data_IF_164076105462
#
_entry.id   IF_164076105462
#
_cell.length_a   1.000
_cell.length_b   1.000
_cell.length_c   1.000
_cell.angle_alpha   90.00
_cell.angle_beta   90.00
_cell.angle_gamma   90.00
#
_symmetry.space_group_name_H-M   'P 1'
#
loop_
_entity.id
_entity.type
_entity.pdbx_description
1 polymer ?
#
# COMPACT_ATOMS: atom_id res chain seq x y z
N UNK A 1 -12.60 11.75 8.75
CA UNK A 1 -12.63 10.40 7.76
C UNK A 1 -12.14 9.19 8.59
N UNK A 2 -12.59 8.01 8.40
CA UNK A 2 -11.45 7.02 8.38
C UNK A 2 -11.52 6.32 7.04
N UNK A 3 -9.84 5.92 7.37
CA UNK A 3 -8.80 5.06 6.29
C UNK A 3 -8.55 4.00 7.01
N UNK A 4 -8.46 2.70 6.34
CA UNK A 4 -8.11 1.85 6.72
C UNK A 4 -7.09 1.22 4.87
N UNK A 5 -5.98 0.88 5.77
CA UNK A 5 -4.98 0.62 4.60
C UNK A 5 -4.17 -0.55 5.03
N UNK A 6 -4.20 -1.75 3.84
CA UNK A 6 -3.34 -2.77 4.66
C UNK A 6 -2.34 -3.28 3.11
N UNK A 7 -1.44 -3.62 3.95
CA UNK A 7 -0.07 -3.53 3.20
C UNK A 7 0.00 -4.51 2.01
N UNK A 8 0.99 -4.49 1.73
CA UNK A 8 1.35 -5.59 0.42
C UNK A 8 0.84 -6.74 0.75
N UNK A 9 -0.45 -7.21 -0.08
CA UNK A 9 -0.65 -8.61 0.10
C UNK A 9 -0.05 -9.53 -1.06
N UNK A 10 0.64 -10.69 -0.21
CA UNK A 10 1.69 -12.06 -1.25
C UNK A 10 0.45 -12.92 -1.45
N UNK A 11 0.29 -13.33 -2.48
CA UNK A 11 -0.05 -14.41 -2.88
C UNK A 11 -1.74 -15.02 -2.88
N UNK A 12 -1.97 -16.36 -2.47
CA UNK A 12 -3.25 -16.76 -1.96
C UNK A 12 -3.68 -16.53 -0.78
N UNK A 13 -2.38 -16.99 0.34
CA UNK A 13 -2.78 -16.33 1.60
C UNK A 13 -3.21 -15.55 1.67
N UNK A 14 -2.62 -14.06 1.30
CA UNK A 14 -2.77 -12.69 1.82
C UNK A 14 -4.13 -12.17 0.84
N UNK A 15 -4.56 -12.80 0.18
CA UNK A 15 -5.82 -12.76 -0.55
C UNK A 15 -7.05 -13.25 -0.02
N UNK A 16 -6.85 -14.63 0.99
CA UNK A 16 -7.44 -15.20 1.85
C UNK A 16 -7.68 -14.41 3.24
N UNK A 17 -6.46 -13.72 3.79
CA UNK A 17 -6.60 -12.44 4.87
C UNK A 17 -7.31 -11.69 4.82
N UNK A 18 -7.25 -10.77 2.94
CA UNK A 18 -8.30 -10.37 2.87
C UNK A 18 -9.76 -10.32 2.98
N UNK A 19 -9.76 -11.95 2.47
CA UNK A 19 -12.22 -12.13 2.44
C UNK A 19 -11.92 -12.28 3.98
N UNK A 20 -10.98 -12.83 4.53
CA UNK A 20 -11.57 -12.98 6.17
C UNK A 20 -11.57 -11.82 7.00
N UNK A 21 -10.59 -11.47 6.83
CA UNK A 21 -10.80 -10.23 8.17
C UNK A 21 -11.04 -9.15 7.66
N UNK A 22 -11.32 -8.47 6.53
CA UNK A 22 -11.70 -7.66 6.06
C UNK A 22 -13.13 -6.71 6.70
N UNK A 23 -13.94 -7.89 6.56
CA UNK A 23 -15.84 -7.50 6.83
C UNK A 23 -15.57 -7.55 8.75
N UNK A 24 -14.91 -7.95 9.24
CA UNK A 24 -14.42 -8.12 10.46
C UNK A 24 -13.69 -6.43 11.05
N UNK A 25 -12.82 -5.99 10.22
CA UNK A 25 -12.22 -4.99 10.36
C UNK A 25 -13.12 -3.69 10.19
N UNK A 26 -13.74 -3.54 9.24
CA UNK A 26 -14.97 -2.92 8.81
C UNK A 26 -15.97 -2.63 9.92
N UNK A 27 -16.16 -3.91 10.88
CA UNK A 27 -17.37 -4.11 11.80
C UNK A 27 -16.69 -2.89 13.21
N UNK A 28 -15.22 -3.56 13.20
CA UNK A 28 -14.69 -2.48 14.37
C UNK A 28 -14.29 -1.35 14.23
N UNK A 29 -13.46 -0.88 13.31
CA UNK A 29 -12.91 0.57 12.96
C UNK A 29 -13.83 1.50 12.05
N UNK A 30 -15.05 0.80 11.37
CA UNK A 30 -16.29 1.43 10.51
C UNK A 30 -15.51 3.13 9.61
N UNK A 31 -14.29 2.24 8.88
CA UNK A 31 -13.38 3.21 7.77
C UNK A 31 -14.75 3.46 6.59
N UNK A 32 -14.45 4.65 6.22
CA UNK A 32 -15.04 5.33 5.51
C UNK A 32 -14.29 4.85 3.90
N UNK A 33 -13.30 4.85 3.92
CA UNK A 33 -12.20 4.03 2.49
C UNK A 33 -11.08 3.00 3.13
N UNK A 34 -11.17 2.33 2.24
CA UNK A 34 -10.10 0.94 2.49
C UNK A 34 -9.53 0.74 1.27
N UNK A 35 -8.64 1.19 1.74
CA UNK A 35 -7.22 0.80 0.35
C UNK A 35 -6.26 -0.69 0.80
N UNK A 36 -5.71 -0.59 -0.06
CA UNK A 36 -5.15 -1.92 -0.08
C UNK A 36 -3.78 -1.87 -0.91
N UNK A 37 -2.60 -2.47 -1.04
CA UNK A 37 -1.82 -2.46 -1.59
C UNK A 37 -1.90 -4.08 -2.80
N UNK A 38 -2.10 -4.03 -3.58
CA UNK A 38 -1.87 -5.22 -4.35
C UNK A 38 -0.93 -5.57 -4.88
N UNK A 39 0.56 -5.16 -5.48
CA UNK A 39 1.13 -5.29 -6.12
C UNK A 39 1.72 -6.81 -6.18
N UNK A 40 1.96 -7.64 -5.18
CA UNK A 40 2.11 -9.16 -5.16
C UNK A 40 0.92 -10.12 -5.38
N UNK A 41 -0.58 -9.52 -5.13
CA UNK A 41 -1.29 -10.33 -5.51
C UNK A 41 -1.12 -11.19 -6.30
N UNK A 42 -0.90 -11.72 -7.18
CA UNK A 42 -0.36 -12.75 -8.29
C UNK A 42 0.84 -13.69 -8.31
N UNK A 43 0.60 -14.37 -6.99
CA UNK A 43 1.36 -15.27 -6.89
C UNK A 43 2.77 -14.63 -6.47
N UNK A 44 2.36 -13.96 -5.95
CA UNK A 44 4.03 -12.57 -5.48
C UNK A 44 4.65 -11.59 -6.62
N UNK A 45 3.92 -11.52 -7.55
CA UNK A 45 4.25 -9.85 -8.62
C UNK A 45 3.02 -9.99 -9.25
N UNK A 46 2.67 -8.93 -9.16
CA UNK A 46 1.67 -8.18 -10.21
C UNK A 46 0.25 -8.48 -9.29
N UNK A 47 -0.72 -8.23 -10.41
CA UNK A 47 -2.01 -8.46 -10.04
C UNK A 47 -2.85 -8.78 -11.57
N UNK A 48 -3.49 -9.33 -11.21
CA UNK A 48 -4.69 -10.34 -12.44
C UNK A 48 -5.85 -9.40 -12.26
N UNK A 49 -6.99 -9.20 -13.41
CA UNK A 49 -7.95 -8.49 -13.11
C UNK A 49 -9.11 -9.35 -12.37
N UNK A 50 -9.30 -10.64 -12.46
CA UNK A 50 -10.12 -11.45 -11.46
C UNK A 50 -9.48 -11.22 -9.96
N UNK A 51 -7.84 -10.70 -9.52
CA UNK A 51 -8.07 -10.58 -8.29
C UNK A 51 -8.54 -9.09 -7.93
N UNK A 52 -8.20 -8.13 -9.08
CA UNK A 52 -8.60 -6.92 -8.94
C UNK A 52 -10.25 -6.51 -8.17
N UNK A 53 -10.88 -7.13 -9.53
CA UNK A 53 -12.74 -7.38 -9.15
C UNK A 53 -12.85 -7.98 -7.95
N UNK A 54 -12.16 -9.25 -7.16
CA UNK A 54 -12.38 -9.63 -5.87
C UNK A 54 -12.10 -8.79 -4.80
N UNK A 55 -10.61 -8.04 -5.14
CA UNK A 55 -10.81 -7.13 -4.05
C UNK A 55 -11.76 -6.06 -3.92
N UNK A 56 -12.07 -5.57 -5.28
CA UNK A 56 -13.53 -4.17 -5.25
C UNK A 56 -14.60 -4.96 -4.41
N UNK A 57 -14.93 -6.57 -4.90
CA UNK A 57 -16.50 -6.90 -4.13
C UNK A 57 -15.92 -7.44 -2.84
N UNK A 58 -14.85 -7.75 -2.51
CA UNK A 58 -14.79 -7.71 -0.40
C UNK A 58 -15.01 -6.26 -0.47
N UNK A 59 -14.95 -5.53 -0.88
CA UNK A 59 -14.91 -4.15 -0.55
C UNK A 59 -14.29 -3.27 -0.59
N UNK A 60 -13.23 -3.89 -0.79
CA UNK A 60 -11.68 -2.52 -1.20
C UNK A 60 -12.14 -1.48 -2.18
N UNK A 61 -11.86 -0.24 -1.79
CA UNK A 61 -12.66 0.96 -2.65
C UNK A 61 -11.26 1.50 -3.47
N UNK A 62 -10.04 1.06 -3.12
CA UNK A 62 -8.68 1.37 -3.40
C UNK A 62 -7.75 0.45 -3.93
N UNK A 63 -7.21 0.20 -4.96
CA UNK A 63 -5.96 -1.31 -4.96
C UNK A 63 -4.58 0.13 -5.45
N UNK A 64 -3.63 0.20 -4.55
CA UNK A 64 -2.30 0.47 -4.82
C UNK A 64 -1.25 -0.44 -5.78
N UNK A 65 -0.25 0.19 -6.21
CA UNK A 65 0.31 -0.68 -6.32
C UNK A 65 2.08 -0.51 -6.09
N UNK A 66 2.75 -0.97 -6.86
CA UNK A 66 4.38 -0.78 -6.43
C UNK A 66 5.40 -1.15 -7.66
N UNK A 67 6.51 -1.52 -7.81
CA UNK A 67 7.48 -1.74 -8.45
C UNK A 67 7.06 -2.99 -9.25
N UNK A 68 6.05 -4.19 -8.57
CA UNK A 68 5.45 -5.33 -9.59
C UNK A 68 4.63 -4.88 -10.46
N UNK A 69 4.19 -3.60 -10.60
CA UNK A 69 3.00 -3.09 -11.60
C UNK A 69 2.96 -4.19 -12.49
N UNK A 70 3.83 -4.31 -13.16
CA UNK A 70 3.85 -4.72 -14.71
C UNK A 70 4.56 -6.39 -15.05
N UNK A 71 4.90 -6.73 -14.13
CA UNK A 71 5.45 -8.27 -13.85
C UNK A 71 4.33 -9.40 -14.27
N UNK A 72 3.02 -8.93 -14.41
CA UNK A 72 2.13 -9.85 -14.76
C UNK A 72 1.61 -9.28 -16.01
N UNK A 73 1.51 -9.51 -17.25
CA UNK A 73 1.54 -8.98 -18.17
C UNK A 73 0.08 -8.99 -18.87
N UNK A 74 -0.97 -9.77 -17.82
CA UNK A 74 -2.51 -9.41 -18.19
C UNK A 74 -2.62 -8.28 -17.32
N UNK A 75 -2.27 -7.32 -17.09
CA UNK A 75 -2.69 -5.63 -16.22
C UNK A 75 -3.00 -4.89 -17.77
N UNK A 76 -2.04 -5.05 -18.89
CA UNK A 76 -2.21 -4.07 -19.93
C UNK A 76 -3.58 -4.17 -20.61
N UNK A 77 -4.47 -5.67 -20.54
CA UNK A 77 -5.51 -5.51 -20.88
C UNK A 77 -6.51 -5.35 -20.36
N UNK A 78 -5.95 -4.66 -18.49
CA UNK A 78 -7.36 -4.04 -17.83
C UNK A 78 -7.22 -2.14 -17.26
N UNK A 79 -5.77 -2.44 -17.30
CA UNK A 79 -5.28 -1.22 -16.45
C UNK A 79 -5.97 0.08 -16.77
N UNK A 80 -5.96 0.83 -17.92
CA UNK A 80 -6.52 1.94 -18.58
C UNK A 80 -8.48 1.86 -18.07
N UNK A 81 -8.88 0.59 -17.36
CA UNK A 81 -9.84 0.48 -17.28
C UNK A 81 -10.52 0.54 -15.72
N UNK A 82 -9.14 0.31 -15.15
CA UNK A 82 -8.84 0.16 -13.28
C UNK A 82 -9.33 1.07 -12.72
N UNK A 83 -10.16 1.97 -12.72
CA UNK A 83 -10.57 3.36 -12.03
C UNK A 83 -10.74 3.80 -10.79
N UNK A 84 -10.60 2.53 -10.04
CA UNK A 84 -9.68 1.90 -8.63
C UNK A 84 -8.81 1.86 -8.26
N UNK A 85 -7.67 1.68 -9.18
CA UNK A 85 -6.13 0.89 -8.87
C UNK A 85 -5.34 2.48 -9.49
N UNK A 86 -4.36 2.62 -8.72
CA UNK A 86 -3.05 3.63 -8.16
C UNK A 86 -2.01 2.37 -8.68
N UNK A 87 -0.81 2.99 -10.49
CA UNK A 87 -0.12 2.15 -9.68
C UNK A 87 1.15 3.69 -9.31
N UNK A 88 2.73 3.81 -9.64
CA UNK A 88 3.31 4.86 -8.98
C UNK A 88 3.27 5.88 -10.14
N UNK A 89 3.07 6.77 -9.51
CA UNK A 89 2.56 8.19 -10.73
C UNK A 89 4.17 8.64 -10.69
N UNK A 90 5.26 8.43 -10.94
CA UNK A 90 6.26 8.87 -11.19
C UNK A 90 6.87 7.50 -12.80
N UNK A 91 6.02 6.79 -13.20
CA UNK A 91 6.13 5.99 -14.12
C UNK A 91 6.57 7.64 -15.19
N UNK A 92 7.28 7.31 -16.75
CA UNK A 92 7.17 7.93 -17.75
C UNK A 92 6.07 8.32 -18.26
N UNK A 93 5.78 9.45 -18.54
CA UNK A 93 4.53 10.04 -19.56
C UNK A 93 4.14 9.17 -20.86
N UNK A 94 2.84 9.17 -20.90
CA UNK A 94 2.18 8.18 -21.57
C UNK A 94 2.10 6.64 -20.78
N UNK A 95 2.73 6.19 -19.72
CA UNK A 95 2.58 4.82 -18.79
C UNK A 95 1.01 4.22 -18.78
N UNK A 96 0.93 3.46 -19.13
CA UNK A 96 -0.88 3.29 -19.27
C UNK A 96 -1.06 3.32 -17.29
N UNK A 97 -2.66 3.37 -17.19
CA UNK A 97 -3.26 3.58 -16.02
C UNK A 97 -2.82 5.17 -15.26
N UNK A 98 -3.22 4.92 -13.82
CA UNK A 98 -3.21 6.30 -13.46
C UNK A 98 -2.23 6.01 -12.21
N UNK A 99 -2.08 7.28 -11.60
CA UNK A 99 -0.83 7.15 -10.55
C UNK A 99 -1.89 8.29 -9.50
N UNK A 100 -2.73 8.37 -9.22
CA UNK A 100 -3.93 9.55 -8.28
C UNK A 100 -5.66 9.32 -8.44
N UNK A 101 -5.77 8.74 -7.91
CA UNK A 101 -7.72 8.79 -7.69
C UNK A 101 -8.27 9.63 -7.02
N UNK A 102 -9.35 9.88 -6.89
CA UNK A 102 -10.38 10.46 -6.09
C UNK A 102 -11.47 9.22 -5.50
N UNK A 103 -11.64 9.33 -4.04
CA UNK A 103 -12.49 8.77 -4.01
C UNK A 103 -13.64 8.97 -2.97
N UNK A 104 -14.84 9.14 -3.46
CA UNK A 104 -15.71 9.75 -2.78
C UNK A 104 -16.50 9.49 -2.19
N UNK A 105 -16.33 10.18 -0.55
CA UNK A 105 -17.57 10.08 0.21
C UNK A 105 -18.36 11.33 1.04
N UNK A 106 -19.31 10.50 0.66
CA UNK A 106 -20.60 11.75 0.39
C UNK A 106 -20.12 13.15 -0.13
N UNK A 107 -20.02 13.68 0.68
CA UNK A 107 -19.38 15.22 -0.07
C UNK A 107 -18.38 15.74 -0.33
N UNK A 108 -17.69 14.72 0.83
CA UNK A 108 -16.14 15.27 1.08
C UNK A 108 -15.48 13.91 -0.16
N UNK A 109 -13.74 14.23 -0.39
CA UNK A 109 -13.68 13.64 -1.35
C UNK A 109 -11.67 13.16 -0.49
N UNK A 110 -11.43 12.07 -1.16
CA UNK A 110 -10.32 11.25 -0.61
C UNK A 110 -9.17 11.58 -1.73
N UNK A 111 -8.32 12.30 -2.13
CA UNK A 111 -7.08 11.50 -2.76
C UNK A 111 -6.50 10.31 -2.56
N UNK A 112 -6.50 9.82 -3.44
CA UNK A 112 -4.92 8.21 -3.24
C UNK A 112 -4.16 8.70 -4.43
N UNK A 113 -2.76 8.85 -3.84
CA UNK A 113 -1.42 8.80 -4.61
C UNK A 113 -0.82 7.65 -4.43
N UNK A 114 -0.05 7.25 -5.26
CA UNK A 114 1.03 5.84 -5.24
C UNK A 114 2.29 6.47 -5.66
N UNK A 115 3.22 6.56 -5.20
CA UNK A 115 4.19 6.70 -5.57
C UNK A 115 5.68 5.46 -5.01
N UNK A 116 6.90 6.02 -6.15
CA UNK A 116 7.65 4.47 -6.26
C UNK A 116 9.05 5.61 -5.70
N UNK A 117 9.61 5.23 -4.40
CA UNK A 117 11.35 5.69 -4.33
C UNK A 117 12.07 5.18 -5.46
N UNK A 118 13.49 6.04 -5.31
CA UNK A 118 14.64 5.39 -5.89
C UNK A 118 15.86 4.84 -6.13
N UNK A 119 16.05 4.89 -4.80
CA UNK A 119 17.23 4.30 -3.88
C UNK A 119 17.28 2.80 -3.51
N UNK A 120 17.72 2.52 -4.13
CA UNK A 120 17.80 0.35 -4.68
C UNK A 120 16.55 0.17 -5.44
N UNK A 121 15.51 0.88 -6.41
CA UNK A 121 14.96 0.77 -6.89
C UNK A 121 15.06 0.73 -8.75
N UNK A 122 14.29 0.21 -9.24
CA UNK A 122 14.51 0.90 -10.84
C UNK A 122 13.91 2.22 -10.78
N UNK A 123 14.98 3.14 -11.62
CA UNK A 123 14.88 4.67 -12.12
C UNK A 123 13.49 5.38 -12.53
N UNK A 124 12.86 5.57 -11.97
CA UNK A 124 11.46 6.43 -12.16
C UNK A 124 12.13 8.18 -12.05
N UNK A 125 11.04 8.62 -12.48
CA UNK A 125 11.28 9.79 -12.85
C UNK A 125 11.11 10.62 -10.73
N UNK A 126 11.63 11.54 -10.58
CA UNK A 126 11.86 12.07 -9.21
C UNK A 126 10.73 12.22 -8.27
N UNK A 127 10.56 11.06 -7.19
CA UNK A 127 9.28 11.21 -6.74
C UNK A 127 9.26 12.85 -6.28
N UNK A 128 10.31 13.28 -5.77
CA UNK A 128 9.73 14.68 -4.98
C UNK A 128 9.02 15.61 -5.85
N UNK A 129 9.52 15.84 -6.54
CA UNK A 129 9.21 16.72 -7.87
C UNK A 129 7.94 16.41 -8.59
N UNK A 130 7.42 15.09 -8.37
CA UNK A 130 6.30 14.63 -9.27
C UNK A 130 5.38 14.77 -7.77
N UNK A 131 5.26 14.39 -6.93
CA UNK A 131 4.16 14.34 -5.84
C UNK A 131 3.94 15.83 -5.20
N UNK A 132 5.02 16.82 -5.61
CA UNK A 132 4.63 18.19 -5.83
C UNK A 132 3.54 18.76 -6.34
N UNK A 133 3.58 18.37 -7.44
CA UNK A 133 2.85 18.62 -8.75
C UNK A 133 1.73 18.20 -8.48
N UNK A 134 1.42 16.67 -7.85
CA UNK A 134 0.14 15.89 -7.90
C UNK A 134 -0.63 16.73 -6.58
N UNK A 135 0.07 17.30 -5.56
CA UNK A 135 -0.47 17.83 -4.35
C UNK A 135 -0.92 18.67 -4.52
N UNK A 136 0.09 19.76 -5.60
CA UNK A 136 -0.99 21.07 -5.92
C UNK A 136 -2.21 20.51 -6.49
N UNK A 137 -1.75 19.90 -7.54
CA UNK A 137 -3.49 19.10 -8.59
C UNK A 137 -4.27 18.81 -7.32
N UNK A 138 -3.95 18.14 -6.28
CA UNK A 138 -4.94 17.26 -5.62
C UNK A 138 -6.01 18.26 -4.40
N UNK A 139 -5.24 19.16 -3.93
CA UNK A 139 -5.46 20.45 -3.29
C UNK A 139 -6.07 21.58 -4.02
N UNK A 140 -7.03 21.30 -4.92
CA UNK A 140 -7.50 21.88 -5.73
C UNK A 140 -9.38 21.21 -5.50
N UNK A 141 -9.35 20.16 -5.01
CA UNK A 141 -10.39 19.45 -5.18
C UNK A 141 -10.42 19.19 -3.66
N UNK A 142 -9.44 18.53 -2.74
CA UNK A 142 -9.76 18.35 -1.49
C UNK A 142 -8.50 18.47 -0.51
N UNK A 143 -8.66 18.80 0.51
CA UNK A 143 -7.47 18.54 1.53
C UNK A 143 -7.03 17.48 2.22
N UNK A 144 -7.91 16.41 1.64
CA UNK A 144 -7.15 15.14 2.19
C UNK A 144 -7.14 14.20 1.27
N UNK A 145 -5.43 13.80 1.78
CA UNK A 145 -4.62 13.28 0.69
C UNK A 145 -4.13 12.31 1.52
N UNK A 146 -4.22 10.50 1.10
CA UNK A 146 -3.78 9.80 1.08
C UNK A 146 -2.32 9.60 -0.04
N UNK A 147 -0.86 8.93 0.62
CA UNK A 147 0.48 8.83 -0.32
C UNK A 147 0.49 7.26 0.22
N UNK A 148 0.21 6.55 -0.48
CA UNK A 148 1.30 4.99 -0.70
C UNK A 148 2.63 5.89 -1.17
N UNK A 149 4.02 5.37 -0.64
CA UNK A 149 5.12 5.64 -0.73
C UNK A 149 5.84 4.33 -1.03
N UNK A 150 6.06 3.59 -1.97
CA UNK A 150 6.51 2.64 -2.08
C UNK A 150 7.77 2.39 -2.54
N UNK A 151 9.15 2.15 -1.05
CA UNK A 151 10.22 2.13 -1.52
C UNK A 151 11.35 1.35 -0.87
N UNK A 152 12.37 0.60 -0.72
CA UNK A 152 13.57 0.21 -0.09
C UNK A 152 13.90 1.22 1.20
N UNK A 153 14.09 2.31 1.12
CA UNK A 153 15.01 2.73 2.33
C UNK A 153 13.83 3.56 3.12
N UNK A 154 14.70 3.30 4.33
CA UNK A 154 14.33 4.29 5.29
C UNK A 154 14.46 5.64 5.42
N UNK A 155 15.27 5.93 4.87
CA UNK A 155 15.53 7.42 4.87
C UNK A 155 14.96 8.15 3.31
N UNK A 156 14.83 7.49 2.41
CA UNK A 156 13.94 8.51 1.39
C UNK A 156 12.57 8.14 1.76
N UNK A 157 11.83 7.16 2.42
CA UNK A 157 10.74 7.52 3.11
C UNK A 157 10.36 8.60 4.33
N UNK A 158 11.35 8.63 4.99
CA UNK A 158 11.39 9.86 6.02
C UNK A 158 11.26 10.57 5.30
N UNK A 159 12.51 11.25 4.78
CA UNK A 159 12.70 12.33 3.66
C UNK A 159 11.29 12.82 3.05
N UNK A 160 10.34 11.85 2.53
CA UNK A 160 9.15 12.11 1.80
C UNK A 160 7.77 12.22 2.73
N UNK A 161 7.96 11.89 3.31
CA UNK A 161 7.57 11.94 5.28
C UNK A 161 7.33 13.58 5.44
N UNK A 162 8.52 13.80 5.42
CA UNK A 162 8.89 15.23 5.79
C UNK A 162 8.52 16.29 5.09
N UNK A 163 9.06 15.92 3.73
CA UNK A 163 8.82 17.01 2.55
C UNK A 163 7.22 17.25 2.58
N UNK A 164 6.44 16.31 3.16
CA UNK A 164 4.85 16.55 2.99
C UNK A 164 4.14 17.05 3.56
N UNK A 165 5.21 17.01 4.93
CA UNK A 165 3.79 17.65 6.28
C UNK A 165 3.37 18.72 6.70
N UNK A 166 2.18 18.71 6.97
CA UNK A 166 1.26 19.80 6.34
C UNK A 166 0.69 19.74 5.22
N UNK A 167 1.02 19.15 4.24
CA UNK A 167 0.46 18.96 3.07
C UNK A 167 -0.83 17.97 2.20
N UNK A 168 -0.36 16.80 2.76
CA UNK A 168 -1.27 15.92 2.85
C UNK A 168 -1.45 15.13 4.06
N UNK A 169 -2.57 14.22 4.28
CA UNK A 169 -3.27 13.76 5.62
C UNK A 169 -2.40 12.77 5.67
N UNK A 170 -1.83 11.87 5.16
CA UNK A 170 -0.95 10.70 5.85
C UNK A 170 0.28 10.61 4.31
N UNK A 171 1.65 9.95 4.89
CA UNK A 171 2.49 9.19 3.94
C UNK A 171 2.40 7.71 4.87
N UNK A 172 1.92 6.55 4.05
CA UNK A 172 2.82 5.30 4.55
C UNK A 172 3.14 4.14 3.64
N UNK A 173 4.41 4.43 4.09
CA UNK A 173 5.23 3.40 3.49
C UNK A 173 4.65 1.53 3.15
N UNK A 174 5.33 1.10 1.96
CA UNK A 174 5.00 -0.35 1.64
C UNK A 174 6.56 -0.68 0.90
N UNK A 175 6.41 -1.84 0.70
CA UNK A 175 8.06 -2.33 -0.25
C UNK A 175 8.48 -3.29 0.89
N UNK A 176 9.05 -2.92 2.25
CA UNK A 176 10.10 -3.71 2.65
C UNK A 176 9.14 -5.59 3.53
N UNK A 177 7.43 -5.10 3.52
CA UNK A 177 6.84 -6.13 4.02
C UNK A 177 7.13 -6.59 5.49
N UNK A 178 8.05 -5.67 6.21
CA UNK A 178 8.22 -5.62 7.71
C UNK A 178 7.38 -4.25 8.17
N UNK A 179 6.38 -4.59 9.41
CA UNK A 179 5.97 -3.21 9.47
C UNK A 179 7.02 -2.91 10.72
N UNK A 180 6.89 -1.44 10.61
CA UNK A 180 7.76 -0.61 11.37
C UNK A 180 6.75 -0.10 12.67
N UNK A 181 7.49 0.34 13.29
CA UNK A 181 6.64 0.80 15.07
C UNK A 181 7.10 2.40 14.92
N UNK A 182 6.84 3.01 14.03
CA UNK A 182 7.53 4.59 14.42
C UNK A 182 5.99 5.45 13.30
N UNK A 183 4.90 4.81 13.29
CA UNK A 183 3.44 5.29 13.27
C UNK A 183 3.67 6.67 13.97
N UNK A 184 3.56 7.68 13.71
CA UNK A 184 3.04 9.24 14.40
C UNK A 184 2.68 10.09 13.36
N UNK A 185 2.03 10.99 14.00
CA UNK A 185 2.08 12.58 13.64
C UNK A 185 2.70 13.47 13.34
N UNK A 186 3.39 13.99 12.43
CA UNK A 186 4.16 14.85 12.34
C UNK A 186 3.73 16.36 12.91
N UNK A 187 4.85 17.17 13.02
CA UNK A 187 3.97 18.47 14.01
C UNK A 187 3.15 19.68 12.97
N UNK A 188 3.36 19.09 11.29
CA UNK A 188 1.93 20.12 11.08
C UNK A 188 0.46 19.26 10.87
N UNK A 189 0.77 18.21 11.09
CA UNK A 189 -0.74 16.67 11.05
C UNK A 189 -0.39 16.09 10.05
N UNK A 190 0.61 15.64 9.29
CA UNK A 190 0.31 14.84 8.53
C UNK A 190 0.84 13.23 9.23
N UNK A 191 0.17 12.50 8.96
CA UNK A 191 0.33 11.29 9.40
C UNK A 191 1.56 10.39 8.97
N UNK A 192 2.35 9.48 9.60
CA UNK A 192 3.84 8.75 9.06
C UNK A 192 3.56 7.32 9.88
N UNK A 193 4.39 6.51 8.65
CA UNK A 193 4.44 5.54 9.33
C UNK A 193 5.94 4.63 8.12
N UNK A 194 6.80 4.37 8.42
CA UNK A 194 7.98 4.29 7.02
C UNK A 194 7.28 3.17 6.52
N UNK A 195 6.87 1.52 7.33
CA UNK A 195 6.55 0.62 6.28
C UNK A 195 5.32 -0.09 7.02
N UNK A 196 4.17 -0.35 6.35
CA UNK A 196 2.96 -0.63 7.14
C UNK A 196 3.26 -1.90 7.21
N UNK A 197 4.13 -3.13 6.30
CA UNK A 197 4.12 -4.73 6.41
C UNK A 197 3.20 -5.28 5.21
N UNK A 198 3.37 -6.55 4.73
CA UNK A 198 2.92 -7.40 4.00
C UNK A 198 1.43 -7.71 5.07
N UNK A 199 -0.01 -8.55 4.10
CA UNK A 199 -0.27 -9.40 4.13
C UNK A 199 -0.42 -10.65 3.25
N UNK A 200 0.08 -11.69 4.25
CA UNK A 200 0.24 -13.19 3.54
C UNK A 200 1.21 -14.06 4.38
N UNK A 201 1.69 -14.45 3.80
CA UNK A 201 2.54 -16.29 4.56
C UNK A 201 3.46 -15.23 5.81
N UNK A 202 3.08 -15.66 6.76
CA UNK A 202 3.93 -15.52 8.27
C UNK A 202 5.27 -16.01 8.27
N UNK A 203 5.02 -17.67 7.83
CA UNK A 203 6.49 -18.31 8.40
C UNK A 203 7.50 -18.40 7.27
N UNK A 204 7.30 -17.43 6.19
CA UNK A 204 8.48 -17.54 4.85
C UNK A 204 9.58 -15.92 5.57
N UNK A 205 10.33 -15.91 4.31
CA UNK A 205 11.25 -14.61 4.26
C UNK A 205 10.60 -13.97 2.93
N UNK A 206 10.01 -12.89 3.82
CA UNK A 206 8.92 -11.70 3.05
C UNK A 206 7.91 -12.32 2.34
N UNK A 207 7.35 -13.34 2.39
CA UNK A 207 6.16 -14.35 2.16
C UNK A 207 6.75 -15.14 1.05
N UNK A 208 8.16 -15.43 0.80
CA UNK A 208 8.89 -16.06 -0.05
C UNK A 208 9.32 -17.71 1.21
N UNK A 209 9.58 -18.66 0.24
CA UNK A 209 9.57 -20.08 0.63
C UNK A 209 11.19 -19.79 1.50
N UNK A 210 11.45 -20.44 2.72
CA UNK A 210 13.15 -19.82 3.43
C UNK A 210 13.93 -20.41 2.83
N UNK A 211 13.98 -21.80 1.95
CA UNK A 211 15.31 -22.55 1.61
C UNK A 211 16.11 -21.82 0.48
N UNK A 212 15.09 -21.45 -0.36
CA UNK A 212 15.98 -20.80 -1.85
C UNK A 212 16.27 -19.70 -0.99
N UNK A 213 15.92 -19.05 -0.66
CA UNK A 213 16.57 -17.30 -0.04
C UNK A 213 17.38 -17.43 0.98
N UNK A 214 17.64 -18.40 2.39
CA UNK A 214 18.62 -18.58 2.56
C UNK A 214 20.36 -19.47 1.72
N UNK A 215 19.66 -20.29 1.17
CA UNK A 215 20.82 -20.77 -0.17
C UNK A 215 21.36 -19.32 -0.85
N UNK A 216 20.41 -18.58 -1.85
CA UNK A 216 20.84 -17.83 -2.25
C UNK A 216 21.93 -16.20 -1.27
N UNK A 217 21.56 -16.22 0.15
CA UNK A 217 22.62 -15.49 0.56
C UNK A 217 23.85 -16.41 1.20
N UNK A 218 23.73 -17.49 1.52
CA UNK A 218 24.74 -18.63 1.31
C UNK A 218 26.01 -19.19 0.34
N UNK A 219 25.72 -18.70 -0.49
CA UNK A 219 26.18 -19.13 -1.96
C UNK A 219 26.26 -18.00 -3.11
N UNK A 220 25.50 -16.86 -2.69
CA UNK A 220 25.90 -15.68 -3.75
C UNK A 220 25.09 -16.23 -4.99
N UNK A 221 24.43 -17.83 -5.40
CA UNK A 221 24.50 -17.96 -6.50
C UNK A 221 22.96 -17.70 -6.67
N UNK A 222 22.58 -17.38 -7.81
CA UNK A 222 20.99 -16.75 -8.29
C UNK A 222 19.73 -17.87 -8.15
N UNK A 223 18.85 -17.86 -7.47
CA UNK A 223 17.75 -18.52 -7.00
C UNK A 223 16.64 -18.07 -7.38
N UNK A 224 15.48 -18.85 -7.70
CA UNK A 224 14.33 -19.00 -8.26
C UNK A 224 13.41 -18.72 -6.56
N UNK A 225 12.85 -17.55 -6.35
CA UNK A 225 11.76 -17.40 -5.48
C UNK A 225 10.97 -18.20 -5.46
N UNK A 226 9.71 -18.07 -4.77
CA UNK A 226 8.99 -19.22 -4.77
C UNK A 226 7.62 -18.56 -3.35
N UNK A 227 6.54 -18.16 -3.46
CA UNK A 227 5.34 -17.98 -2.65
C UNK A 227 5.55 -19.04 -1.71
N UNK A 228 4.82 -18.57 -0.18
CA UNK A 228 5.02 -20.00 0.19
C UNK A 228 3.14 -19.96 0.67
N UNK A 229 2.72 -21.40 0.48
CA UNK A 229 1.17 -21.35 -0.39
C UNK A 229 0.54 -21.91 0.82
N UNK A 230 1.03 -22.04 2.40
CA UNK A 230 0.23 -23.08 3.48
C UNK A 230 1.15 -22.41 4.58
N UNK A 231 0.20 -22.55 6.05
CA UNK A 231 1.27 -22.51 7.17
C UNK A 231 0.40 -21.04 7.90
N UNK A 232 0.85 -20.74 8.70
CA UNK A 232 0.56 -19.09 9.28
C UNK A 232 0.51 -18.12 8.34
N UNK A 233 -0.53 -17.11 8.63
CA UNK A 233 -0.82 -16.07 7.52
C UNK A 233 -0.49 -14.69 8.69
N UNK A 234 0.10 -13.08 8.11
CA UNK A 234 -0.18 -12.20 8.85
C UNK A 234 -0.87 -11.55 8.03
N UNK A 235 -1.82 -10.58 8.62
CA UNK A 235 -2.39 -9.16 8.19
C UNK A 235 -1.56 -7.50 8.99
N UNK A 236 -1.19 -7.09 7.93
CA UNK A 236 -0.56 -6.04 8.26
C UNK A 236 -1.27 -4.75 7.87
N UNK A 237 -1.42 -3.95 8.46
CA UNK A 237 -2.07 -2.57 8.36
C UNK A 237 -1.90 -1.63 8.98
N UNK A 238 -2.94 -0.13 8.79
CA UNK A 238 -3.16 1.12 9.59
C UNK A 238 -4.60 1.23 9.71
N UNK A 239 -5.05 2.06 10.68
CA UNK A 239 -6.51 2.71 10.43
C UNK A 239 -5.64 3.90 10.75
N UNK A 240 -6.46 5.16 10.37
CA UNK A 240 -6.24 6.53 10.04
C UNK A 240 -7.79 7.42 10.37
N UNK A 241 -7.58 8.02 11.59
CA UNK A 241 -8.55 9.58 11.48
C UNK A 241 -7.83 10.36 11.02
N UNK A 242 -8.59 11.21 10.19
CA UNK A 242 -8.35 12.09 9.35
C UNK A 242 -9.92 13.71 9.90
N UNK A 243 -9.18 14.75 9.64
CA UNK A 243 -10.11 15.81 10.10
C UNK A 243 -10.58 15.88 8.43
N UNK A 244 -12.18 16.34 8.60
CA UNK A 244 -12.29 16.31 7.06
C UNK A 244 -12.67 17.60 6.65
N UNK A 245 -12.27 18.54 7.35
CA UNK A 245 -12.06 20.09 6.92
C UNK A 245 -10.66 20.25 6.75
N UNK A 246 -9.62 19.85 7.31
CA UNK A 246 -8.09 20.31 7.72
C UNK A 246 -7.45 19.64 6.41
N UNK A 247 -7.94 18.08 6.92
CA UNK A 247 -7.25 17.00 6.00
C UNK A 247 -5.83 17.03 6.95
N UNK A 248 -5.84 17.19 8.34
CA UNK A 248 -4.77 16.87 9.08
C UNK A 248 -5.34 15.28 9.67
N UNK A 249 -4.15 14.92 9.94
CA UNK A 249 -4.54 13.28 10.77
C UNK A 249 -4.75 13.41 12.23
N UNK A 250 -5.57 13.05 13.12
CA UNK A 250 -5.87 12.74 14.10
C UNK A 250 -5.34 11.40 15.18
N UNK A 251 -5.03 10.68 14.14
CA UNK A 251 -4.96 9.48 14.67
C UNK A 251 -4.59 8.35 13.54
N UNK A 252 -3.40 8.00 14.26
CA UNK A 252 -2.31 6.66 12.91
C UNK A 252 -2.54 5.31 14.08
N UNK A 253 -3.17 4.52 14.29
CA UNK A 253 -3.01 2.90 14.75
C UNK A 253 -2.81 1.91 13.83
N UNK A 254 -1.66 1.32 14.32
CA UNK A 254 -1.03 -0.03 13.71
C UNK A 254 -2.03 -1.28 13.81
N UNK A 255 -2.50 -2.12 12.50
CA UNK A 255 -3.35 -3.25 12.56
C UNK A 255 -1.63 -4.30 12.22
N UNK A 256 -1.94 -5.29 13.32
CA UNK A 256 -1.10 -6.67 12.93
C UNK A 256 -2.04 -7.83 13.61
N UNK A 257 -2.52 -8.67 12.44
CA UNK A 257 -3.41 -10.02 13.05
C UNK A 257 -2.62 -11.16 12.26
N UNK A 258 -2.20 -12.30 13.39
CA UNK A 258 -1.73 -13.18 13.04
C UNK A 258 -2.05 -14.32 14.52
N UNK A 259 -1.25 -15.54 14.34
CA UNK A 259 -1.96 -16.36 15.54
C UNK A 259 -1.07 -15.78 17.06
N UNK A 260 0.00 -15.12 16.72
CA UNK A 260 0.31 -14.84 17.70
C UNK A 260 0.10 -13.57 18.63
N UNK A 261 -0.69 -13.04 17.62
CA UNK A 261 -1.01 -11.33 17.69
C UNK A 261 -2.95 -11.68 17.34
N UNK A 262 -3.95 -12.59 17.81
CA UNK A 262 -4.95 -12.74 17.21
C UNK A 262 -6.11 -11.53 17.39
N UNK A 263 -6.99 -11.23 16.24
CA UNK A 263 -8.10 -10.50 16.33
C UNK A 263 -8.71 -10.73 17.11
N UNK A 264 -8.63 -9.47 18.13
CA UNK A 264 -10.22 -8.85 18.65
C UNK A 264 -10.89 -8.48 18.84
N UNK A 265 -12.02 -8.83 18.64
CA UNK A 265 -13.49 -8.29 18.32
C UNK A 265 -13.51 -6.78 19.41
#
# INVERSE_FOLDING_TARGET
>A
MRVLFIGDVVGSMGREMITEYLPRLKKKYRPQVTIVNGENAASGRGITEKIYKKFLQDGVDVVTMGNHTWDNRGIFEFVNEAKKMVRPANFPEGTPGQGMVFVKVNQIELAVINMQARSFMVDLDDPFRKMKELVEEARKRTPIIFVDFHGETTSEKQAMGWFLDGKVSAVVGTHTHVQTNDARIFPKGTAYLTDVGMTGPYDGILGMRREPVIEKFLTALPKRFEVVEQGRSILSGCILELDDTTGHAKEIQLIQINEDRPFME
#
